data_IF_144701936604
#
_entry.id   IF_144701936604
#
_cell.length_a   1.000
_cell.length_b   1.000
_cell.length_c   1.000
_cell.angle_alpha   90.00
_cell.angle_beta   90.00
_cell.angle_gamma   90.00
#
_symmetry.space_group_name_H-M   'P 1'
#
loop_
_entity.id
_entity.type
_entity.pdbx_description
1 polymer ?
#
# COMPACT_ATOMS: atom_id res chain seq x y z
N UNK A 1 -34.39 -22.03 -12.01
CA UNK A 1 -33.90 -20.46 -12.57
C UNK A 1 -32.25 -20.19 -12.11
N UNK A 2 -31.29 -20.74 -12.09
CA UNK A 2 -30.05 -20.69 -11.63
C UNK A 2 -29.76 -19.00 -11.91
N UNK A 3 -30.05 -18.21 -11.07
CA UNK A 3 -29.40 -16.54 -11.02
C UNK A 3 -27.75 -16.47 -11.66
N UNK A 4 -27.83 -15.75 -13.03
CA UNK A 4 -25.98 -16.07 -13.39
C UNK A 4 -25.80 -14.57 -12.89
N UNK A 5 -25.01 -15.57 -11.83
CA UNK A 5 -23.68 -14.46 -10.30
C UNK A 5 -23.63 -13.46 -11.30
N UNK A 6 -23.64 -12.65 -11.95
CA UNK A 6 -21.88 -11.61 -12.85
C UNK A 6 -21.28 -11.40 -12.02
N UNK A 7 -20.12 -12.19 -12.40
CA UNK A 7 -18.49 -12.01 -11.81
C UNK A 7 -19.18 -10.05 -11.06
N UNK A 8 -17.92 -10.13 -9.91
CA UNK A 8 -17.83 -9.18 -9.51
C UNK A 8 -17.00 -7.98 -10.39
N UNK A 9 -17.39 -6.93 -10.39
CA UNK A 9 -16.48 -6.32 -11.15
C UNK A 9 -15.17 -5.03 -10.40
N UNK A 10 -14.10 -5.04 -10.70
CA UNK A 10 -13.37 -3.80 -10.01
C UNK A 10 -13.39 -2.79 -11.03
N UNK A 11 -13.44 -1.91 -10.43
CA UNK A 11 -13.54 -0.32 -11.55
C UNK A 11 -11.79 0.30 -10.99
N UNK A 12 -11.00 0.82 -12.30
CA UNK A 12 -9.66 0.97 -11.83
C UNK A 12 -9.71 2.32 -12.74
N UNK A 13 -8.80 3.56 -12.41
CA UNK A 13 -8.42 4.28 -13.05
C UNK A 13 -7.16 4.90 -12.81
N UNK A 14 -6.29 5.74 -13.50
CA UNK A 14 -5.33 6.39 -13.33
C UNK A 14 -4.99 7.30 -12.10
N UNK A 15 -4.35 7.22 -11.16
CA UNK A 15 -4.02 8.90 -10.46
C UNK A 15 -2.67 9.32 -10.75
N UNK A 16 -2.20 10.22 -10.58
CA UNK A 16 -0.48 10.88 -11.20
C UNK A 16 -0.28 11.64 -10.07
N UNK A 17 0.35 11.09 -9.33
CA UNK A 17 1.16 11.94 -8.07
C UNK A 17 2.26 12.53 -8.16
N UNK A 18 2.60 13.62 -7.55
CA UNK A 18 4.06 14.31 -7.55
C UNK A 18 5.51 13.49 -7.63
N UNK A 19 5.20 11.81 -7.14
CA UNK A 19 6.18 10.69 -7.24
C UNK A 19 5.71 9.88 -8.44
N UNK A 20 5.06 9.91 -9.35
CA UNK A 20 5.09 9.22 -10.19
C UNK A 20 3.13 8.52 -10.14
N UNK A 21 3.03 7.97 -11.58
CA UNK A 21 1.38 7.56 -11.38
C UNK A 21 1.29 6.28 -11.31
N UNK A 22 -0.04 6.14 -10.34
CA UNK A 22 -0.58 4.66 -9.37
C UNK A 22 -1.53 4.90 -10.63
N UNK A 23 -2.05 3.51 -10.05
CA UNK A 23 -3.37 2.84 -10.59
C UNK A 23 -4.14 2.29 -9.23
N UNK A 24 -5.22 2.76 -9.47
CA UNK A 24 -6.34 2.25 -8.13
C UNK A 24 -7.01 1.80 -8.88
N UNK A 25 -7.76 0.80 -7.78
CA UNK A 25 -8.55 -0.38 -7.80
C UNK A 25 -9.51 -0.43 -6.89
N UNK A 26 -10.73 -0.52 -7.10
CA UNK A 26 -11.79 -0.76 -6.33
C UNK A 26 -12.85 -1.60 -6.58
N UNK A 27 -13.77 -2.93 -5.46
CA UNK A 27 -14.73 -3.42 -5.41
C UNK A 27 -15.93 -2.28 -5.24
N UNK A 28 -16.97 -2.58 -5.00
CA UNK A 28 -18.20 -1.62 -4.68
C UNK A 28 -18.28 -0.81 -3.43
N UNK A 29 -17.55 -1.11 -2.46
CA UNK A 29 -17.39 -1.00 -1.19
C UNK A 29 -15.77 -1.00 -0.42
N UNK A 30 -15.02 -1.22 -1.19
CA UNK A 30 -13.80 -1.18 -1.01
C UNK A 30 -12.57 -0.89 -2.16
N UNK A 31 -11.36 -0.47 -1.47
CA UNK A 31 -10.10 -0.35 -2.05
C UNK A 31 -9.22 -1.34 -1.82
N UNK A 32 -8.80 -1.85 -3.42
CA UNK A 32 -8.08 -3.36 -2.99
C UNK A 32 -6.87 -3.29 -3.88
N UNK A 33 -6.56 -1.92 -4.95
CA UNK A 33 -5.44 -1.90 -5.69
C UNK A 33 -5.10 -0.06 -5.38
N UNK A 34 -4.05 0.24 -5.07
CA UNK A 34 -3.18 1.14 -5.20
C UNK A 34 -1.80 0.89 -5.59
N UNK A 35 -1.29 0.82 -6.78
CA UNK A 35 -0.15 0.09 -7.08
C UNK A 35 1.21 1.44 -7.72
N UNK A 36 2.22 1.65 -8.08
CA UNK A 36 2.91 2.04 -8.77
C UNK A 36 2.78 2.02 -10.37
N UNK A 37 2.73 2.23 -11.39
CA UNK A 37 2.71 1.75 -13.10
C UNK A 37 3.34 0.58 -13.51
N UNK A 38 4.99 1.65 -12.93
CA UNK A 38 6.41 1.47 -12.88
C UNK A 38 6.65 -0.12 -12.49
N UNK A 39 5.73 -0.60 -11.69
CA UNK A 39 6.11 -1.39 -10.46
C UNK A 39 7.15 -2.54 -10.95
N UNK A 40 7.73 -2.88 -10.65
CA UNK A 40 8.57 -4.35 -10.81
C UNK A 40 7.69 -5.55 -10.49
N UNK A 41 7.36 -6.37 -11.42
CA UNK A 41 6.57 -7.55 -10.70
C UNK A 41 5.25 -7.47 -10.76
N UNK A 42 4.24 -5.92 -11.12
CA UNK A 42 3.03 -5.62 -10.75
C UNK A 42 1.98 -7.00 -11.23
N UNK A 43 2.52 -7.86 -12.29
CA UNK A 43 1.64 -8.62 -12.92
C UNK A 43 0.89 -10.22 -11.89
N UNK A 44 2.35 -10.07 -10.75
CA UNK A 44 1.93 -11.24 -9.86
C UNK A 44 0.60 -10.44 -8.67
N UNK A 45 1.03 -9.51 -8.88
CA UNK A 45 -0.15 -8.76 -7.61
C UNK A 45 -1.54 -8.65 -8.44
N UNK A 46 -1.99 -8.52 -9.85
CA UNK A 46 -2.93 -8.67 -10.55
C UNK A 46 -3.38 -9.92 -10.36
N UNK A 47 -2.65 -11.11 -11.16
CA UNK A 47 -2.90 -12.61 -10.57
C UNK A 47 -3.10 -12.95 -9.45
N UNK A 48 -2.72 -12.00 -8.57
CA UNK A 48 -3.33 -12.52 -6.88
C UNK A 48 -4.59 -12.29 -6.85
N UNK A 49 -4.80 -10.62 -7.26
CA UNK A 49 -5.89 -10.55 -6.95
C UNK A 49 -7.33 -11.05 -7.58
N UNK A 50 -6.59 -11.68 -8.74
CA UNK A 50 -7.75 -12.50 -9.89
C UNK A 50 -7.98 -13.60 -9.77
N UNK A 51 -6.91 -14.25 -9.02
CA UNK A 51 -7.23 -15.46 -8.85
C UNK A 51 -8.25 -15.48 -7.37
N UNK A 52 -8.04 -14.33 -6.20
CA UNK A 52 -9.21 -14.40 -5.16
C UNK A 52 -10.47 -13.81 -5.48
N UNK A 53 -10.19 -12.41 -6.56
CA UNK A 53 -11.82 -11.95 -6.61
C UNK A 53 -12.57 -12.30 -7.69
N UNK A 54 -12.00 -13.58 -8.66
CA UNK A 54 -12.46 -13.90 -10.10
C UNK A 54 -13.55 -12.73 -10.65
N UNK A 55 -12.98 -11.14 -10.51
CA UNK A 55 -13.68 -10.43 -10.80
C UNK A 55 -13.17 -9.45 -12.40
N UNK A 56 -14.13 -8.92 -12.98
CA UNK A 56 -14.06 -8.62 -14.24
C UNK A 56 -13.28 -7.09 -14.09
N UNK A 57 -11.87 -6.41 -14.54
CA UNK A 57 -11.90 -5.17 -14.70
C UNK A 57 -12.20 -4.28 -15.43
N UNK A 58 -12.79 -3.29 -15.04
CA UNK A 58 -13.46 -2.02 -15.78
C UNK A 58 -12.55 -0.76 -15.71
N UNK A 59 -12.24 -0.22 -16.73
CA UNK A 59 -12.04 1.17 -16.60
C UNK A 59 -13.25 2.18 -16.21
N UNK A 60 -12.93 3.15 -15.11
CA UNK A 60 -13.83 3.96 -14.53
C UNK A 60 -14.10 4.41 -13.43
N UNK A 61 -15.12 5.32 -12.76
CA UNK A 61 -14.67 5.35 -11.60
C UNK A 61 -16.12 5.33 -10.94
N UNK A 62 -15.55 5.07 -8.83
CA UNK A 62 -16.39 5.06 -7.96
C UNK A 62 -16.41 5.91 -6.79
N UNK A 63 -17.59 6.12 -6.19
CA UNK A 63 -17.49 7.08 -4.60
C UNK A 63 -15.86 6.35 -4.19
N UNK A 64 -15.34 5.03 -4.19
CA UNK A 64 -13.99 4.50 -3.18
C UNK A 64 -13.18 5.05 -4.40
N UNK A 65 -13.12 5.36 -5.24
CA UNK A 65 -12.14 5.55 -5.86
C UNK A 65 -11.49 7.03 -6.30
N UNK A 66 -12.55 7.65 -6.03
CA UNK A 66 -12.99 9.26 -5.95
C UNK A 66 -12.06 9.53 -4.47
N UNK A 67 -12.71 8.71 -3.43
CA UNK A 67 -12.76 9.21 -2.14
C UNK A 67 -10.72 8.47 -1.94
N UNK A 68 -10.64 7.73 -2.86
CA UNK A 68 -8.70 7.78 -2.91
C UNK A 68 -8.29 8.37 -3.00
N UNK A 69 -8.78 8.95 -4.02
CA UNK A 69 -8.06 10.37 -4.61
C UNK A 69 -8.00 11.32 -4.33
N UNK A 70 -9.38 11.66 -3.82
CA UNK A 70 -8.83 12.80 -2.67
C UNK A 70 -8.12 12.91 -1.24
N UNK A 71 -8.06 11.23 -0.56
CA UNK A 71 -7.22 11.49 -0.10
C UNK A 71 -5.64 11.70 0.01
N UNK A 72 -5.30 11.20 -1.40
CA UNK A 72 -3.97 11.05 -1.73
C UNK A 72 -3.76 12.40 -2.12
N UNK A 73 -4.28 13.35 -2.65
CA UNK A 73 -3.99 14.56 -2.71
C UNK A 73 -4.37 15.66 -1.37
N UNK A 74 -4.84 15.11 -0.20
CA UNK A 74 -4.67 15.46 1.20
C UNK A 74 -3.23 15.29 1.52
N UNK A 75 -3.13 13.19 0.96
CA UNK A 75 -1.98 13.31 1.73
C UNK A 75 -0.17 13.78 1.06
N UNK A 76 -0.37 14.01 -0.15
CA UNK A 76 0.59 14.36 -0.66
C UNK A 76 0.93 16.10 -0.66
N UNK A 77 -0.36 16.74 -0.04
CA UNK A 77 -0.19 18.24 -0.10
C UNK A 77 -0.14 18.32 1.63
N UNK A 78 -0.30 17.26 2.63
CA UNK A 78 0.57 17.57 4.04
C UNK A 78 -0.35 17.12 4.86
N UNK A 79 -1.78 17.64 4.25
CA UNK A 79 -3.17 18.12 4.95
C UNK A 79 -3.85 16.73 6.14
N UNK A 80 -2.78 15.48 5.38
CA UNK A 80 -3.28 14.10 5.65
C UNK A 80 -1.92 13.46 6.25
N UNK A 81 -2.29 12.89 7.02
CA UNK A 81 -1.69 11.52 8.22
C UNK A 81 -1.94 10.03 8.01
N UNK A 82 -3.22 9.88 7.59
CA UNK A 82 -3.89 8.67 8.03
C UNK A 82 -5.09 8.77 7.11
N UNK A 83 -5.76 7.29 6.83
CA UNK A 83 -6.43 7.13 5.67
C UNK A 83 -7.93 6.46 6.42
N UNK A 84 -8.96 6.68 5.66
CA UNK A 84 -10.53 6.04 6.52
C UNK A 84 -11.16 5.48 5.47
N UNK A 85 -10.56 5.25 4.09
CA UNK A 85 -11.04 4.39 3.19
C UNK A 85 -11.20 3.30 3.39
N UNK A 86 -11.94 2.31 3.13
CA UNK A 86 -12.03 0.66 3.43
C UNK A 86 -11.14 -0.10 2.56
N UNK A 87 -10.31 -0.67 3.13
CA UNK A 87 -9.68 -1.29 2.47
C UNK A 87 -9.76 -3.48 1.81
N UNK A 88 -9.22 -3.65 1.24
CA UNK A 88 -9.28 -4.96 1.21
C UNK A 88 -8.18 -5.56 0.83
N UNK A 89 -7.64 -6.26 2.07
CA UNK A 89 -6.64 -7.09 1.39
C UNK A 89 -6.40 -8.03 0.86
N UNK A 90 -5.61 -8.67 0.11
CA UNK A 90 -5.86 -10.49 -0.39
C UNK A 90 -4.34 -10.38 -0.39
N UNK A 91 -4.30 -11.58 0.41
CA UNK A 91 -2.80 -12.26 0.46
C UNK A 91 -3.05 -13.30 1.51
N UNK A 92 -2.07 -13.93 1.97
CA UNK A 92 -1.79 -15.21 2.39
C UNK A 92 -2.26 -14.82 4.54
N UNK A 93 -2.64 -15.59 5.11
CA UNK A 93 -2.40 -14.99 6.46
C UNK A 93 -1.14 -14.11 7.17
N UNK A 94 -0.43 -15.16 6.64
CA UNK A 94 0.88 -14.06 6.96
C UNK A 94 1.13 -12.95 6.71
N UNK A 95 0.85 -12.85 5.69
CA UNK A 95 1.07 -11.49 4.68
C UNK A 95 -0.11 -10.33 5.19
N UNK A 96 -1.30 -10.85 5.94
CA UNK A 96 -2.68 -10.32 6.03
C UNK A 96 -2.10 -9.96 7.66
N UNK A 97 -1.11 -10.20 8.16
CA UNK A 97 -0.86 -10.08 9.62
C UNK A 97 0.65 -8.78 9.24
N UNK A 98 1.09 -9.01 8.26
CA UNK A 98 2.10 -7.82 8.09
C UNK A 98 1.75 -6.99 7.90
N UNK A 99 0.81 -6.70 6.79
CA UNK A 99 0.18 -5.81 6.46
C UNK A 99 -0.43 -4.92 7.76
N UNK A 100 -1.52 -5.19 8.87
CA UNK A 100 -2.13 -5.21 9.66
C UNK A 100 -1.13 -4.54 10.86
N UNK A 101 0.55 -4.90 10.78
CA UNK A 101 1.54 -4.61 11.83
C UNK A 101 2.21 -3.06 11.16
N UNK A 102 1.87 -2.74 9.31
CA UNK A 102 2.61 -1.95 8.86
C UNK A 102 1.48 -0.39 9.16
N UNK A 103 -0.25 -1.23 9.34
CA UNK A 103 -0.95 0.02 8.72
C UNK A 103 -0.71 0.71 10.46
N UNK A 104 -0.27 0.00 11.99
CA UNK A 104 0.14 0.55 13.15
C UNK A 104 1.36 1.18 13.14
N UNK A 105 2.03 1.34 12.18
CA UNK A 105 3.14 2.28 11.72
C UNK A 105 2.75 3.89 11.98
N UNK A 106 3.26 4.52 12.90
CA UNK A 106 2.61 6.08 12.88
C UNK A 106 2.88 7.14 11.61
N UNK A 107 2.41 7.89 11.14
CA UNK A 107 3.47 8.87 10.38
C UNK A 107 4.32 9.76 10.73
N UNK A 108 5.38 10.02 9.94
CA UNK A 108 6.73 10.54 10.69
C UNK A 108 7.93 9.40 10.93
N UNK A 109 7.11 7.94 11.61
CA UNK A 109 8.08 7.06 12.07
C UNK A 109 8.27 5.91 11.05
N UNK A 110 9.56 4.94 11.17
CA UNK A 110 10.19 3.97 10.56
C UNK A 110 10.06 2.92 11.53
N UNK A 111 9.95 1.61 11.09
CA UNK A 111 10.69 0.31 11.62
C UNK A 111 11.79 -0.59 10.81
N UNK A 112 12.59 -1.25 11.20
CA UNK A 112 13.14 -2.11 10.72
C UNK A 112 12.54 -3.20 10.27
N UNK A 113 12.47 -3.76 9.26
CA UNK A 113 12.74 -5.28 8.98
C UNK A 113 12.41 -6.37 10.13
N UNK A 114 14.12 -6.44 10.88
CA UNK A 114 13.72 -7.02 12.08
C UNK A 114 12.85 -7.01 13.16
N UNK A 115 12.67 -5.53 13.42
CA UNK A 115 11.68 -5.30 14.75
C UNK A 115 10.76 -5.53 14.10
N UNK A 116 10.12 -5.39 12.88
CA UNK A 116 8.76 -5.75 12.40
C UNK A 116 8.46 -7.47 12.47
N UNK A 117 9.67 -8.24 12.44
CA UNK A 117 9.99 -9.57 12.34
C UNK A 117 9.30 -10.10 14.12
N UNK A 118 10.60 -9.31 15.05
CA UNK A 118 10.22 -9.60 16.24
C UNK A 118 8.41 -9.64 16.63
N UNK A 119 8.30 -8.36 16.43
CA UNK A 119 6.77 -8.01 16.54
C UNK A 119 5.53 -8.86 15.91
N UNK A 120 5.69 -9.23 15.01
CA UNK A 120 5.35 -10.59 14.84
C UNK A 120 5.38 -11.44 15.55
N UNK A 121 5.97 -11.92 16.25
CA UNK A 121 6.72 -12.94 17.19
C UNK A 121 7.92 -13.99 16.56
N UNK A 122 8.21 -13.62 15.18
CA UNK A 122 8.49 -14.72 13.91
C UNK A 122 10.53 -13.77 13.32
N UNK A 123 11.20 -13.79 14.69
CA UNK A 123 12.35 -13.05 14.64
C UNK A 123 13.43 -13.76 13.28
N UNK A 124 12.65 -15.31 13.09
CA UNK A 124 13.84 -15.74 12.05
C UNK A 124 13.58 -14.69 11.00
N UNK A 125 11.56 -14.60 10.46
CA UNK A 125 11.18 -14.70 9.39
C UNK A 125 11.73 -13.33 8.32
N UNK A 126 12.60 -12.74 8.76
CA UNK A 126 12.94 -11.54 8.30
C UNK A 126 12.56 -11.23 6.61
N UNK A 127 13.17 -12.36 5.80
CA UNK A 127 13.44 -12.16 4.56
C UNK A 127 11.46 -12.51 3.92
N UNK A 128 10.94 -12.94 4.66
CA UNK A 128 9.46 -13.40 4.55
C UNK A 128 9.19 -12.18 4.57
N UNK A 129 8.91 -11.33 5.93
CA UNK A 129 8.04 -9.85 6.13
C UNK A 129 8.31 -9.22 5.31
N UNK A 130 10.03 -9.25 4.16
CA UNK A 130 10.48 -8.21 3.44
C UNK A 130 9.59 -8.26 2.11
N UNK A 131 9.52 -9.71 1.60
CA UNK A 131 9.04 -10.44 0.53
C UNK A 131 6.90 -9.69 0.63
N UNK A 132 7.06 -10.48 2.32
CA UNK A 132 5.44 -9.67 2.21
C UNK A 132 4.75 -8.52 2.41
N UNK A 133 5.64 -7.54 2.62
CA UNK A 133 6.34 -6.14 2.31
C UNK A 133 5.97 -5.67 0.60
N UNK A 134 6.74 -6.27 0.06
CA UNK A 134 7.21 -6.33 -1.31
C UNK A 134 5.40 -6.90 -1.84
N UNK A 135 4.76 -7.87 -1.52
CA UNK A 135 3.65 -8.34 -2.15
C UNK A 135 2.86 -7.54 -1.83
N UNK A 136 2.71 -6.06 -0.96
CA UNK A 136 1.83 -4.99 -0.85
C UNK A 136 0.28 -4.42 -2.18
N UNK A 137 -0.03 -4.52 -1.94
CA UNK A 137 -1.32 -4.34 -3.07
C UNK A 137 -1.82 -3.13 -2.95
N UNK A 138 -1.33 -2.15 -2.25
CA UNK A 138 -1.96 -0.73 -1.48
C UNK A 138 -0.92 0.03 -0.85
N UNK A 139 -0.22 0.08 -1.58
CA UNK A 139 0.96 1.33 -1.83
C UNK A 139 0.33 2.73 -1.11
N UNK A 140 0.75 3.03 -0.21
CA UNK A 140 0.68 4.68 0.34
C UNK A 140 -0.51 4.66 1.60
N UNK A 141 -1.23 3.90 0.99
CA UNK A 141 -2.23 3.33 2.49
C UNK A 141 -2.17 2.47 3.33
N UNK A 142 -1.40 1.66 2.86
CA UNK A 142 -0.42 0.23 3.78
C UNK A 142 1.04 0.84 3.47
N UNK A 143 1.65 1.61 4.79
CA UNK A 143 2.70 2.67 4.82
C UNK A 143 4.00 1.68 4.56
N UNK A 144 3.87 0.57 3.50
CA UNK A 144 5.68 -0.29 3.48
C UNK A 144 6.69 0.54 3.44
N UNK A 145 6.64 1.63 2.73
CA UNK A 145 7.42 3.06 2.99
C UNK A 145 8.08 3.16 3.81
N UNK A 146 7.51 3.16 5.41
CA UNK A 146 8.23 3.18 6.55
C UNK A 146 9.29 2.09 7.05
N UNK A 147 8.99 1.02 6.34
CA UNK A 147 10.12 -0.29 6.68
C UNK A 147 11.28 -0.17 6.12
N UNK A 148 12.71 0.08 6.79
CA UNK A 148 13.89 0.40 6.30
C UNK A 148 14.42 -1.01 6.78
N UNK A 149 16.11 -0.97 6.16
CA UNK A 149 16.87 -1.83 6.41
C UNK A 149 17.60 -1.77 7.61
N UNK A 150 18.05 -2.37 8.59
CA UNK A 150 18.77 -2.26 9.59
C UNK A 150 19.73 -0.81 10.02
N UNK A 151 20.69 -0.89 8.68
CA UNK A 151 21.57 0.01 8.42
C UNK A 151 20.75 1.77 8.09
N UNK A 152 19.17 1.71 8.25
CA UNK A 152 18.74 2.65 7.53
C UNK A 152 18.88 2.91 6.10
N UNK A 153 19.12 1.98 5.13
CA UNK A 153 19.41 1.88 4.07
C UNK A 153 17.55 1.47 3.46
N UNK A 154 16.96 2.47 2.48
CA UNK A 154 15.69 1.75 1.83
C UNK A 154 15.67 0.92 0.37
N UNK A 155 15.36 -0.32 1.15
CA UNK A 155 16.07 -1.47 0.27
C UNK A 155 14.65 -2.24 -0.17
N UNK A 156 14.32 -2.00 -1.47
CA UNK A 156 13.48 -2.95 -2.05
C UNK A 156 12.01 -2.26 -1.86
N UNK A 157 11.52 -1.10 -1.86
CA UNK A 157 10.54 -0.61 -2.28
C UNK A 157 10.11 -0.46 -3.80
N UNK A 158 8.70 -0.57 -3.90
CA UNK A 158 7.62 -1.32 -4.63
C UNK A 158 7.70 -0.15 -5.81
N UNK A 159 7.71 0.95 -5.46
CA UNK A 159 8.27 2.38 -6.75
C UNK A 159 9.31 2.61 -6.86
N UNK A 160 10.18 2.03 -6.35
CA UNK A 160 11.89 2.42 -7.04
C UNK A 160 12.94 3.11 -5.98
N UNK A 161 13.86 3.60 -5.56
CA UNK A 161 14.50 3.87 -4.77
C UNK A 161 14.48 5.30 -4.58
N UNK A 162 14.21 6.01 -5.58
CA UNK A 162 13.52 7.60 -6.04
C UNK A 162 12.24 7.65 -5.54
N UNK A 163 11.17 6.72 -4.97
CA UNK A 163 9.79 7.25 -5.07
C UNK A 163 10.14 6.67 -3.29
N UNK A 164 11.02 5.84 -2.65
CA UNK A 164 11.19 5.73 -1.29
C UNK A 164 12.12 6.69 -0.87
N UNK A 165 12.93 7.17 -1.42
CA UNK A 165 13.69 8.59 -0.97
C UNK A 165 12.95 9.35 -0.59
N UNK A 166 11.94 9.85 -1.52
CA UNK A 166 11.12 10.82 -1.04
C UNK A 166 10.07 11.04 -0.64
N UNK A 167 9.33 9.72 -0.35
CA UNK A 167 8.65 9.78 1.02
C UNK A 167 9.19 9.10 2.23
N UNK A 168 10.86 8.98 2.36
CA UNK A 168 11.39 8.83 3.72
C UNK A 168 11.60 10.02 4.07
N UNK A 169 12.16 10.85 3.20
CA UNK A 169 12.40 12.74 3.08
C UNK A 169 10.99 12.87 4.09
N UNK A 170 10.09 12.81 3.27
CA UNK A 170 8.88 13.47 3.63
C UNK A 170 8.15 13.05 5.22
N UNK A 171 8.71 11.61 5.27
CA UNK A 171 7.87 10.92 6.54
C UNK A 171 9.51 11.70 7.33
N UNK A 172 10.95 11.46 7.31
CA UNK A 172 11.62 12.19 8.25
C UNK A 172 11.76 13.74 8.39
N UNK A 173 11.86 14.16 7.29
CA UNK A 173 11.14 16.17 7.49
C UNK A 173 10.05 16.14 8.22
N UNK A 174 8.50 15.47 8.10
CA UNK A 174 7.77 15.75 9.14
C UNK A 174 8.15 15.52 10.77
N UNK A 175 8.98 14.37 11.09
CA UNK A 175 9.27 14.28 11.95
C UNK A 175 10.30 14.77 12.35
N UNK A 176 11.37 15.91 11.67
CA UNK A 176 12.45 16.76 12.06
C UNK A 176 12.19 18.17 11.98
N UNK A 177 10.73 18.36 11.49
CA UNK A 177 9.85 19.77 12.08
C UNK A 177 8.34 19.56 12.64
N UNK A 178 9.03 18.49 13.32
CA UNK A 178 7.75 18.60 14.71
C UNK A 178 8.14 19.63 15.65
N UNK A 179 7.48 21.04 15.94
CA UNK A 179 7.50 21.93 16.55
C UNK A 179 7.60 21.41 18.14
N UNK A 180 8.92 21.08 19.26
CA UNK A 180 8.69 20.80 20.54
C UNK A 180 8.07 21.37 21.14
N UNK A 181 6.49 20.37 21.65
CA UNK A 181 5.76 20.95 22.59
C UNK A 181 6.50 21.30 23.88
#
# INVERSE_FOLDING_TARGET
MEGIKSSPVILYCSYSSPCGDLLLGATEDRLCLCDWKTRPNQEKIFQRLNRYLNAEWREGNSCILQKASCQLDEYFSGKRETFDIPLLTIGSPFQQDVWKLLQKIPYGSTLSYCAQAQRLQKPSAIRAVASANGANALSIFIPCHRVIGQNGQLTGYAGGLSVSILFSATTILAAVFQPIK
#
